data_IF_082826883376
#
_entry.id   IF_082826883376
#
_cell.length_a   1.000
_cell.length_b   1.000
_cell.length_c   1.000
_cell.angle_alpha   90.00
_cell.angle_beta   90.00
_cell.angle_gamma   90.00
#
_symmetry.space_group_name_H-M   'P 1'
#
loop_
_entity.id
_entity.type
_entity.pdbx_description
1 polymer ?
#
# COMPACT_ATOMS: atom_id res chain seq x y z
N UNK A 1 34.15 4.53 -21.72
CA UNK A 1 33.23 5.60 -20.44
C UNK A 1 33.35 4.47 -19.61
N UNK A 2 33.36 5.36 -17.93
CA UNK A 2 33.38 4.89 -16.84
C UNK A 2 31.84 4.84 -16.66
N UNK A 3 30.98 3.42 -15.85
CA UNK A 3 29.86 3.39 -15.78
C UNK A 3 29.52 3.59 -14.18
N UNK A 4 28.29 4.57 -14.11
CA UNK A 4 28.05 4.52 -12.49
C UNK A 4 27.77 3.11 -12.29
N UNK A 5 28.21 3.03 -11.16
CA UNK A 5 28.09 1.62 -10.17
C UNK A 5 27.67 2.07 -8.74
N UNK A 6 26.78 1.67 -8.47
CA UNK A 6 25.93 2.04 -7.07
C UNK A 6 25.92 0.58 -5.89
N UNK A 7 26.86 0.85 -5.09
CA UNK A 7 27.89 -0.47 -4.28
C UNK A 7 26.53 -0.42 -3.13
N UNK A 8 24.98 -0.07 -3.09
CA UNK A 8 23.83 -0.54 -2.40
C UNK A 8 22.90 -0.63 -3.30
N UNK A 9 23.00 -1.24 -4.97
CA UNK A 9 21.83 -1.60 -5.78
C UNK A 9 21.00 -3.00 -4.80
N UNK A 10 22.17 -4.44 -4.70
CA UNK A 10 21.45 -5.05 -3.61
C UNK A 10 20.40 -4.91 -2.77
N UNK A 11 21.00 -3.47 -1.56
CA UNK A 11 20.38 -3.57 -0.62
C UNK A 11 19.13 -2.42 -1.04
N UNK A 12 18.87 -1.91 -2.26
CA UNK A 12 17.98 -1.09 -2.87
C UNK A 12 16.83 -2.22 -2.86
N UNK A 13 17.25 -3.32 -3.73
CA UNK A 13 16.13 -4.27 -4.20
C UNK A 13 15.79 -5.02 -2.90
N UNK A 14 16.74 -5.40 -1.96
CA UNK A 14 15.82 -5.94 -0.84
C UNK A 14 15.00 -4.83 0.01
N UNK A 15 14.95 -3.81 -0.15
CA UNK A 15 14.32 -2.83 0.27
C UNK A 15 12.99 -2.48 -0.41
N UNK A 16 13.20 -2.56 -1.86
CA UNK A 16 11.92 -2.75 -2.99
C UNK A 16 10.93 -3.73 -2.63
N UNK A 17 11.60 -4.98 -2.53
CA UNK A 17 10.84 -6.93 -1.90
C UNK A 17 10.26 -6.07 -0.77
N UNK A 18 10.76 -5.67 -0.29
CA UNK A 18 10.16 -5.59 1.61
C UNK A 18 9.11 -4.53 1.52
N UNK A 19 8.96 -3.00 1.24
CA UNK A 19 7.85 -2.68 0.76
C UNK A 19 7.02 -3.16 -0.47
N UNK A 20 6.94 -4.07 -1.27
CA UNK A 20 5.97 -4.83 -2.07
C UNK A 20 5.06 -5.97 -0.88
N UNK A 21 5.95 -6.38 -0.10
CA UNK A 21 5.51 -7.68 0.58
C UNK A 21 4.72 -7.06 1.65
N UNK A 22 4.93 -5.56 2.13
CA UNK A 22 3.97 -4.74 2.91
C UNK A 22 2.88 -4.51 2.51
N UNK A 23 2.73 -4.26 1.14
CA UNK A 23 1.81 -3.33 -0.06
C UNK A 23 0.87 -4.63 -0.41
N UNK A 24 1.68 -5.83 -0.41
CA UNK A 24 0.43 -7.29 -0.75
C UNK A 24 -0.50 -7.25 0.63
N UNK A 25 0.30 -7.18 1.56
CA UNK A 25 -0.68 -7.65 3.09
C UNK A 25 -1.36 -6.60 3.27
N UNK A 26 -1.11 -4.86 3.23
CA UNK A 26 -2.18 -4.28 3.12
C UNK A 26 -3.26 -4.48 1.97
N UNK A 27 -3.14 -4.92 1.27
CA UNK A 27 -4.36 -4.89 0.11
C UNK A 27 -4.94 -6.43 0.88
N UNK A 28 -4.26 -7.57 1.03
CA UNK A 28 -5.00 -8.58 1.45
C UNK A 28 -6.02 -8.60 2.60
N UNK A 29 -5.56 -7.42 3.70
CA UNK A 29 -6.45 -7.14 4.60
C UNK A 29 -7.68 -5.82 4.17
N UNK A 30 -7.63 -5.40 3.00
CA UNK A 30 -8.43 -4.48 2.69
C UNK A 30 -9.77 -4.92 1.62
N UNK A 31 -9.21 -6.17 1.04
CA UNK A 31 -9.94 -7.17 0.65
C UNK A 31 -11.35 -7.75 1.79
N UNK A 32 -10.03 -8.27 2.62
CA UNK A 32 -11.16 -9.00 3.34
C UNK A 32 -12.16 -7.97 4.09
N UNK A 33 -11.98 -6.80 4.67
CA UNK A 33 -12.32 -5.83 4.52
C UNK A 33 -13.59 -5.71 3.95
N UNK A 34 -13.63 -4.80 2.95
CA UNK A 34 -14.71 -5.14 2.06
C UNK A 34 -15.62 -6.50 1.58
N UNK A 35 -15.10 -7.54 2.06
CA UNK A 35 -15.89 -8.84 1.98
C UNK A 35 -16.47 -8.56 3.09
N UNK A 36 -16.53 -8.61 4.59
CA UNK A 36 -17.18 -8.23 6.00
C UNK A 36 -17.69 -6.80 5.92
N UNK A 37 -17.73 -6.04 5.53
CA UNK A 37 -18.60 -4.66 4.74
C UNK A 37 -19.80 -5.24 4.50
N UNK A 38 -19.42 -6.05 2.70
CA UNK A 38 -20.42 -6.68 2.17
C UNK A 38 -21.08 -7.52 2.79
N UNK A 39 -21.02 -8.41 3.70
CA UNK A 39 -21.59 -9.41 4.30
C UNK A 39 -22.46 -8.30 5.94
N UNK A 40 -21.64 -7.73 5.99
CA UNK A 40 -22.89 -6.84 7.10
C UNK A 40 -23.54 -5.65 6.61
N UNK A 41 -23.31 -5.23 5.78
CA UNK A 41 -25.10 -4.87 4.85
C UNK A 41 -26.17 -5.72 4.42
N UNK A 42 -25.54 -6.75 4.08
CA UNK A 42 -26.65 -8.12 3.80
C UNK A 42 -26.89 -8.38 5.25
N UNK A 43 -26.91 -8.63 6.31
CA UNK A 43 -27.96 -9.00 7.26
C UNK A 43 -27.87 -7.81 7.88
N UNK A 44 -27.95 -6.46 7.37
CA UNK A 44 -28.95 -5.59 7.85
C UNK A 44 -29.76 -5.56 7.09
N UNK A 45 -29.43 -5.78 5.66
CA UNK A 45 -31.29 -5.65 4.61
C UNK A 45 -32.04 -6.81 5.33
N UNK A 46 -31.20 -7.99 5.96
CA UNK A 46 -31.80 -9.21 6.61
C UNK A 46 -32.30 -9.14 7.51
N UNK A 47 -32.29 -7.75 8.32
CA UNK A 47 -32.76 -7.41 9.60
C UNK A 47 -33.85 -6.72 9.64
N UNK A 48 -33.72 -5.66 8.68
CA UNK A 48 -35.05 -4.86 8.01
C UNK A 48 -35.92 -5.34 7.69
N UNK A 49 -36.10 -6.57 6.63
CA UNK A 49 -36.61 -7.30 5.53
C UNK A 49 -37.42 -8.26 7.04
N UNK A 50 -36.70 -8.80 8.16
CA UNK A 50 -37.29 -9.47 9.24
C UNK A 50 -38.23 -8.99 10.49
N UNK A 51 -37.61 -7.56 10.61
CA UNK A 51 -38.62 -7.12 11.17
C UNK A 51 -40.10 -6.23 10.53
N UNK A 52 -39.92 -5.61 9.23
CA UNK A 52 -41.60 -5.97 8.27
C UNK A 52 -42.05 -7.07 8.26
N UNK A 53 -41.49 -8.35 7.86
CA UNK A 53 -42.61 -9.63 7.85
C UNK A 53 -43.31 -9.68 9.44
N UNK A 54 -42.17 -9.43 10.33
CA UNK A 54 -42.84 -9.32 11.79
C UNK A 54 -43.73 -8.47 12.17
N UNK A 55 -43.87 -6.97 11.24
CA UNK A 55 -44.86 -5.96 11.32
C UNK A 55 -46.27 -6.69 10.40
N UNK A 56 -46.11 -6.85 9.69
CA UNK A 56 -46.86 -7.70 9.04
C UNK A 56 -48.02 -8.94 9.40
N UNK A 57 -47.10 -9.79 10.30
CA UNK A 57 -48.01 -10.63 11.07
C UNK A 57 -48.76 -10.30 12.28
N UNK A 58 -48.17 -9.38 12.62
CA UNK A 58 -49.12 -8.62 13.43
C UNK A 58 -50.38 -7.87 13.04
N UNK A 59 -50.96 -7.91 12.11
CA UNK A 59 -52.03 -7.35 11.85
C UNK A 59 -53.17 -8.69 11.52
N UNK A 60 -54.10 -8.86 11.51
CA UNK A 60 -55.07 -9.79 11.78
C UNK A 60 -55.14 -10.89 12.25
N UNK A 61 -55.35 -12.14 12.34
CA UNK A 61 -55.48 -13.21 12.93
C UNK A 61 -53.91 -13.56 13.52
N UNK A 62 -53.11 -13.48 14.94
CA UNK A 62 -52.19 -13.71 15.32
C UNK A 62 -51.61 -15.06 15.54
N UNK A 63 -50.80 -15.57 14.86
CA UNK A 63 -50.27 -16.98 15.00
C UNK A 63 -49.06 -16.76 15.49
N UNK A 64 -48.75 -17.10 17.29
CA UNK A 64 -48.18 -16.90 17.97
C UNK A 64 -46.83 -18.27 18.00
N UNK A 65 -46.99 -19.06 16.83
CA UNK A 65 -45.92 -19.81 16.48
C UNK A 65 -45.14 -19.65 15.89
N UNK A 66 -46.36 -18.50 14.47
CA UNK A 66 -45.52 -18.01 13.37
C UNK A 66 -44.61 -16.55 14.07
N UNK A 67 -45.21 -15.66 14.60
CA UNK A 67 -44.80 -14.57 15.09
C UNK A 67 -43.01 -15.37 15.91
N UNK A 68 -42.91 -16.48 17.48
CA UNK A 68 -41.93 -16.47 17.77
C UNK A 68 -40.61 -16.84 16.65
N UNK A 69 -41.15 -17.73 15.98
CA UNK A 69 -40.35 -18.47 15.25
C UNK A 69 -39.65 -17.35 14.34
N UNK A 70 -40.39 -16.46 13.64
CA UNK A 70 -39.81 -15.18 13.08
C UNK A 70 -39.14 -13.80 13.70
N UNK A 71 -39.25 -13.73 15.18
CA UNK A 71 -38.36 -13.41 16.27
C UNK A 71 -37.13 -13.84 16.33
N UNK A 72 -37.03 -14.90 15.94
CA UNK A 72 -35.91 -15.80 16.59
C UNK A 72 -35.11 -15.87 15.49
N UNK A 73 -36.12 -16.50 14.55
CA UNK A 73 -34.57 -15.52 13.33
C UNK A 73 -34.11 -14.46 13.04
N UNK A 74 -34.64 -13.51 13.23
CA UNK A 74 -34.15 -12.19 13.08
C UNK A 74 -33.26 -12.10 14.26
N UNK A 75 -33.74 -12.57 15.35
CA UNK A 75 -32.69 -11.96 16.95
C UNK A 75 -31.28 -13.04 16.21
N UNK A 76 -31.06 -13.74 15.24
CA UNK A 76 -29.83 -14.75 14.76
C UNK A 76 -29.51 -14.26 13.80
N UNK A 77 -29.99 -13.17 13.22
CA UNK A 77 -29.28 -12.51 12.39
C UNK A 77 -28.67 -11.38 13.08
N UNK A 78 -29.33 -10.79 13.78
CA UNK A 78 -28.57 -9.88 14.44
C UNK A 78 -27.64 -10.27 15.25
N UNK A 79 -27.64 -11.29 15.92
CA UNK A 79 -26.06 -11.57 16.92
C UNK A 79 -24.89 -11.51 15.50
N UNK A 80 -25.40 -12.00 13.83
CA UNK A 80 -24.64 -12.53 12.90
C UNK A 80 -23.99 -11.13 12.91
N UNK A 81 -24.77 -10.30 12.54
CA UNK A 81 -24.59 -8.52 12.24
C UNK A 81 -23.72 -8.22 13.74
N UNK A 82 -24.00 -8.55 14.62
CA UNK A 82 -23.05 -8.02 16.11
C UNK A 82 -21.39 -8.76 15.79
N UNK A 83 -21.41 -10.03 15.23
CA UNK A 83 -20.03 -10.91 14.96
C UNK A 83 -19.49 -10.28 14.26
N UNK A 84 -19.69 -9.91 12.90
CA UNK A 84 -19.17 -9.46 11.85
C UNK A 84 -18.87 -8.15 12.28
N UNK A 85 -19.40 -7.49 13.25
CA UNK A 85 -18.93 -5.98 13.20
C UNK A 85 -17.53 -5.85 14.44
N UNK A 86 -17.72 -6.84 15.43
CA UNK A 86 -16.74 -7.33 16.10
C UNK A 86 -15.38 -7.79 15.32
N UNK A 87 -15.64 -8.63 14.00
CA UNK A 87 -14.73 -9.36 13.48
C UNK A 87 -13.93 -7.88 12.69
N UNK A 88 -14.77 -6.87 12.06
CA UNK A 88 -14.29 -5.82 11.24
C UNK A 88 -13.81 -4.66 12.16
N UNK A 89 -14.14 -4.77 13.70
CA UNK A 89 -13.11 -3.87 14.49
C UNK A 89 -11.84 -4.46 14.73
N UNK A 90 -11.70 -5.43 14.77
CA UNK A 90 -10.30 -6.53 15.01
C UNK A 90 -9.46 -6.11 13.87
N UNK A 91 -10.49 -6.04 12.85
CA UNK A 91 -9.28 -6.04 11.37
C UNK A 91 -8.94 -4.70 11.45
N UNK A 92 -9.50 -3.96 11.42
CA UNK A 92 -9.17 -2.27 11.93
C UNK A 92 -8.12 -1.71 12.81
N UNK A 93 -7.65 -2.59 13.86
CA UNK A 93 -6.14 -2.76 14.50
C UNK A 93 -4.87 -3.68 13.82
N UNK A 94 -5.34 -4.58 12.78
CA UNK A 94 -4.40 -5.42 12.22
C UNK A 94 -4.05 -4.51 11.30
N UNK A 95 -5.04 -3.80 10.41
CA UNK A 95 -4.59 -2.59 9.25
C UNK A 95 -4.15 -1.76 9.54
N UNK A 96 -3.99 -1.06 10.61
CA UNK A 96 -3.47 0.27 11.29
C UNK A 96 -1.80 -0.07 11.46
N UNK A 97 -1.73 -1.55 11.68
CA UNK A 97 -0.38 -1.80 11.84
C UNK A 97 0.82 -2.48 10.85
N UNK A 98 -0.25 -3.34 9.92
CA UNK A 98 0.07 -3.65 8.25
C UNK A 98 0.33 -2.11 7.51
N UNK A 99 -0.19 -1.38 7.73
CA UNK A 99 -0.07 0.15 6.87
C UNK A 99 1.43 0.77 8.04
N UNK A 100 1.26 1.25 9.23
CA UNK A 100 2.53 1.04 9.56
C UNK A 100 3.76 0.43 8.93
N UNK A 101 4.05 -0.56 8.85
CA UNK A 101 4.47 -1.23 8.52
C UNK A 101 5.33 -0.88 7.04
N UNK A 102 3.76 -1.12 6.18
CA UNK A 102 4.17 -0.32 5.03
C UNK A 102 4.89 0.76 4.85
N UNK A 103 4.74 1.92 5.53
CA UNK A 103 5.02 3.24 5.73
C UNK A 103 6.75 3.26 6.06
N UNK A 104 7.03 2.23 7.31
CA UNK A 104 8.47 2.31 7.26
C UNK A 104 9.14 1.52 6.01
N UNK A 105 8.79 0.65 5.41
CA UNK A 105 9.36 -0.27 4.42
C UNK A 105 9.60 0.99 3.06
N UNK A 106 8.60 1.76 3.19
CA UNK A 106 8.29 2.80 2.30
C UNK A 106 9.67 3.88 2.30
N UNK A 107 9.60 4.39 3.43
CA UNK A 107 10.59 5.26 3.98
C UNK A 107 12.50 5.10 4.30
N UNK A 108 11.82 3.76 4.43
CA UNK A 108 13.59 2.96 3.94
C UNK A 108 14.04 2.65 3.00
N UNK A 109 13.13 2.22 1.81
CA UNK A 109 12.94 2.16 0.35
C UNK A 109 13.94 3.80 0.03
N UNK A 110 13.19 4.97 0.02
CA UNK A 110 12.97 6.13 -0.55
C UNK A 110 14.71 6.71 0.28
N UNK A 111 14.96 6.79 1.09
CA UNK A 111 15.91 6.96 2.02
C UNK A 111 17.39 6.16 0.69
N UNK A 112 17.60 5.11 0.59
CA UNK A 112 18.65 4.13 -0.08
C UNK A 112 18.24 5.03 -1.60
N UNK A 113 17.37 5.20 -2.48
CA UNK A 113 16.91 6.06 -3.48
C UNK A 113 17.28 7.40 -3.65
N UNK A 114 17.40 8.45 -2.67
CA UNK A 114 18.06 9.51 -2.73
C UNK A 114 19.30 9.36 -2.32
N UNK A 115 20.04 8.33 -1.52
CA UNK A 115 21.75 8.25 -1.74
C UNK A 115 21.79 7.88 -3.01
N UNK A 116 21.23 6.71 -3.63
CA UNK A 116 21.49 6.65 -5.27
C UNK A 116 21.77 7.70 -6.26
N UNK A 117 20.36 8.67 -5.88
CA UNK A 117 20.45 9.90 -6.94
C UNK A 117 21.45 10.60 -6.62
N UNK A 118 21.56 11.39 -5.55
CA UNK A 118 22.56 12.54 -4.71
C UNK A 118 24.14 11.52 -5.36
N UNK A 119 24.76 10.16 -4.83
CA UNK A 119 25.45 9.66 -5.63
C UNK A 119 26.03 9.64 -7.42
N UNK A 120 24.69 9.69 -7.86
CA UNK A 120 24.62 9.62 -9.61
C UNK A 120 24.82 11.29 -10.21
N UNK A 121 24.33 12.38 -9.20
CA UNK A 121 24.39 13.20 -9.42
C UNK A 121 26.21 13.86 -9.16
N UNK A 122 26.95 13.66 -8.10
CA UNK A 122 28.18 13.47 -8.02
C UNK A 122 29.01 13.06 -8.94
N UNK A 123 28.81 11.98 -9.38
CA UNK A 123 29.46 11.60 -10.13
C UNK A 123 29.39 11.65 -11.84
N UNK A 124 28.17 12.21 -12.02
CA UNK A 124 27.72 13.09 -13.36
C UNK A 124 28.49 14.48 -13.45
N UNK A 125 28.80 15.19 -12.21
CA UNK A 125 29.53 16.39 -12.07
C UNK A 125 31.01 16.12 -11.98
N UNK A 126 31.20 14.86 -11.69
CA UNK A 126 32.69 14.61 -11.46
C UNK A 126 32.98 14.03 -13.23
N UNK A 127 32.10 13.25 -13.48
CA UNK A 127 32.40 12.90 -15.30
C UNK A 127 32.56 14.21 -16.35
N UNK A 128 31.73 15.24 -16.31
CA UNK A 128 31.45 16.68 -16.85
C UNK A 128 32.92 17.26 -16.32
N UNK A 129 33.19 17.60 -15.11
CA UNK A 129 34.79 18.36 -14.84
C UNK A 129 35.85 17.52 -15.23
N UNK A 130 35.83 16.42 -15.53
CA UNK A 130 36.63 15.20 -16.02
C UNK A 130 37.30 15.40 -17.76
N UNK A 131 35.82 15.58 -18.57
CA UNK A 131 36.21 15.89 -19.90
C UNK A 131 36.03 17.31 -20.13
N UNK A 132 35.76 18.47 -19.41
CA UNK A 132 36.31 19.48 -19.47
C UNK A 132 37.57 20.09 -19.91
N UNK A 133 38.82 19.35 -18.51
CA UNK A 133 39.36 19.04 -17.90
C UNK A 133 40.35 18.58 -18.86
N UNK A 134 40.35 17.79 -19.79
CA UNK A 134 40.69 16.74 -20.93
C UNK A 134 40.63 17.81 -22.50
N UNK A 135 39.43 18.45 -22.55
CA UNK A 135 39.26 19.64 -24.00
C UNK A 135 40.21 20.58 -23.50
N UNK A 136 40.45 21.46 -22.15
CA UNK A 136 41.48 22.13 -21.81
C UNK A 136 42.66 21.84 -22.27
N UNK A 137 42.98 20.63 -21.57
CA UNK A 137 44.79 20.24 -21.92
C UNK A 137 44.80 19.68 -23.65
N UNK A 138 44.10 19.18 -24.28
CA UNK A 138 43.84 19.15 -25.72
C UNK A 138 44.28 20.60 -26.48
N UNK A 139 42.83 21.61 -25.49
CA UNK A 139 43.09 22.86 -26.90
C UNK A 139 44.90 23.27 -26.09
N UNK A 140 45.09 23.61 -25.01
CA UNK A 140 46.48 24.26 -24.82
C UNK A 140 47.86 23.53 -25.39
N UNK A 141 47.66 22.17 -25.25
CA UNK A 141 48.63 21.29 -26.50
C UNK A 141 48.75 21.55 -27.73
N UNK A 142 47.02 21.91 -28.26
CA UNK A 142 47.21 22.39 -30.00
C UNK A 142 47.60 23.69 -30.26
N UNK A 143 47.53 24.84 -28.81
CA UNK A 143 48.00 25.62 -29.19
C UNK A 143 49.35 25.77 -29.23
N UNK A 144 50.14 25.25 -28.17
CA UNK A 144 51.92 24.58 -28.49
C UNK A 144 51.93 24.61 -29.63
N UNK A 145 51.78 23.62 -30.15
CA UNK A 145 52.21 23.20 -31.39
C UNK A 145 52.05 24.07 -32.36
N UNK A 146 51.05 24.93 -32.43
CA UNK A 146 51.19 26.40 -33.35
C UNK A 146 51.86 27.01 -33.27
N UNK A 147 52.78 27.81 -31.87
CA UNK A 147 53.52 28.47 -31.47
C UNK A 147 55.26 27.64 -31.98
N UNK A 148 55.02 26.09 -32.27
CA UNK A 148 56.58 25.40 -32.52
C UNK A 148 56.65 25.30 -34.11
N UNK A 149 55.77 25.46 -34.98
CA UNK A 149 55.94 25.50 -36.39
C UNK A 149 55.94 26.88 -37.02
N UNK A 150 57.55 26.77 -37.44
CA UNK A 150 58.26 28.29 -37.88
C UNK A 150 57.26 28.78 -39.41
#
# INVERSE_FOLDING_TARGET
>A
MAKFVFRLEPLLTVRRRAEDDARRAVAVLQRERLKLEAELRRRQQDIVAGKDRLRGTLTGRLDMGVLRLGAGSTLNVIRQAQQLALKLAGLGKRMDSVRQVFLEARVRRRAIELLRERRFDQWKAALGKAETAALDELAVSAAARRETEP
#
